data_IF_742109634916
#
_entry.id   IF_742109634916
#
_cell.length_a   1.000
_cell.length_b   1.000
_cell.length_c   1.000
_cell.angle_alpha   90.00
_cell.angle_beta   90.00
_cell.angle_gamma   90.00
#
_symmetry.space_group_name_H-M   'P 1'
#
loop_
_entity.id
_entity.type
_entity.pdbx_description
1 polymer ?
#
# COMPACT_ATOMS: atom_id res chain seq x y z
N UNK A 1 2.08 37.83 -25.15
CA UNK A 1 1.07 36.69 -25.60
C UNK A 1 1.31 35.78 -24.61
N UNK A 2 0.39 35.11 -23.63
CA UNK A 2 0.68 34.25 -22.35
C UNK A 2 -0.22 32.82 -23.02
N UNK A 3 -0.88 33.06 -24.37
CA UNK A 3 -1.20 31.98 -24.77
C UNK A 3 -0.56 31.29 -26.18
N UNK A 4 -0.76 29.81 -26.78
CA UNK A 4 -0.72 29.75 -27.56
C UNK A 4 -2.17 28.72 -28.53
N UNK A 5 -1.90 29.01 -30.10
CA UNK A 5 -2.89 28.24 -30.59
C UNK A 5 -2.22 27.41 -31.14
N UNK A 6 -2.56 25.46 -30.94
CA UNK A 6 -2.48 24.55 -31.66
C UNK A 6 -3.59 23.83 -32.19
N UNK A 7 -3.12 23.02 -33.41
CA UNK A 7 -4.29 22.37 -34.46
C UNK A 7 -4.09 20.99 -34.32
N UNK A 8 -5.11 20.50 -34.77
CA UNK A 8 -5.51 18.61 -34.52
C UNK A 8 -4.69 18.79 -36.22
N UNK A 9 -4.75 17.44 -36.31
CA UNK A 9 -4.37 16.95 -38.19
C UNK A 9 -5.38 17.23 -38.87
N UNK A 10 -7.26 17.36 -38.08
CA UNK A 10 -8.43 17.77 -39.10
C UNK A 10 -8.64 19.13 -38.89
N UNK A 11 -7.24 20.20 -38.50
CA UNK A 11 -7.69 21.72 -38.27
C UNK A 11 -8.45 22.09 -37.39
N UNK A 12 -8.60 21.07 -36.17
CA UNK A 12 -9.24 21.85 -34.89
C UNK A 12 -8.08 22.67 -34.44
N UNK A 13 -9.12 24.03 -33.56
CA UNK A 13 -7.96 24.93 -33.22
C UNK A 13 -8.24 25.01 -31.67
N UNK A 14 -7.28 24.66 -31.14
CA UNK A 14 -6.86 24.48 -29.37
C UNK A 14 -5.83 25.63 -28.82
N UNK A 15 -6.58 26.32 -28.09
CA UNK A 15 -6.11 27.63 -27.44
C UNK A 15 -5.21 26.75 -25.93
N UNK A 16 -4.04 26.98 -25.59
CA UNK A 16 -3.63 26.41 -24.36
C UNK A 16 -2.38 28.20 -23.98
N UNK A 17 -2.24 28.00 -22.87
CA UNK A 17 -1.07 28.95 -22.13
C UNK A 17 0.35 28.29 -22.96
N UNK A 18 1.06 29.33 -22.44
CA UNK A 18 2.30 29.31 -23.04
C UNK A 18 3.36 28.50 -22.35
N UNK A 19 3.86 27.31 -22.70
CA UNK A 19 4.35 26.52 -22.41
C UNK A 19 3.67 24.93 -22.26
N UNK A 20 2.55 25.38 -22.81
CA UNK A 20 2.07 23.73 -22.48
C UNK A 20 2.23 22.49 -23.73
N UNK A 21 2.31 21.26 -22.79
CA UNK A 21 2.90 20.24 -23.77
C UNK A 21 1.57 19.37 -24.41
N UNK A 22 2.14 18.43 -25.17
CA UNK A 22 1.25 16.91 -26.06
C UNK A 22 0.52 16.63 -24.96
N UNK A 23 0.62 16.09 -23.52
CA UNK A 23 -0.16 16.14 -22.65
C UNK A 23 -1.37 17.20 -22.62
N UNK A 24 -0.84 18.68 -22.30
CA UNK A 24 -1.85 19.69 -21.92
C UNK A 24 -2.70 19.76 -23.01
N UNK A 25 -2.20 19.35 -24.08
CA UNK A 25 -3.19 19.26 -25.60
C UNK A 25 -4.30 18.17 -25.83
N UNK A 26 -3.41 16.97 -25.39
CA UNK A 26 -4.44 16.05 -25.26
C UNK A 26 -5.84 15.88 -24.05
N UNK A 27 -5.62 16.38 -22.89
CA UNK A 27 -6.50 16.78 -22.24
C UNK A 27 -7.49 17.44 -22.61
N UNK A 28 -7.10 18.94 -23.31
CA UNK A 28 -7.66 19.87 -23.63
C UNK A 28 -9.01 19.45 -24.57
N UNK A 29 -8.21 18.50 -25.85
CA UNK A 29 -9.32 17.83 -26.41
C UNK A 29 -10.32 16.96 -25.11
N UNK A 30 -9.75 15.87 -25.12
CA UNK A 30 -10.90 14.95 -24.01
C UNK A 30 -10.28 14.24 -23.56
N UNK A 31 -10.49 13.97 -21.75
CA UNK A 31 -9.87 13.27 -20.64
C UNK A 31 -9.33 11.93 -21.17
N UNK A 32 -10.57 10.84 -21.68
CA UNK A 32 -9.59 10.22 -22.31
C UNK A 32 -8.84 9.79 -23.04
N UNK A 33 -8.54 11.03 -23.73
CA UNK A 33 -7.86 10.98 -24.77
C UNK A 33 -6.47 11.05 -24.35
N UNK A 34 -6.26 12.36 -23.52
CA UNK A 34 -4.97 12.35 -21.93
C UNK A 34 -4.81 11.17 -21.54
N UNK A 35 -5.80 10.49 -20.64
CA UNK A 35 -5.20 9.54 -19.97
C UNK A 35 -5.08 7.89 -20.75
N UNK A 36 -5.04 7.97 -22.51
CA UNK A 36 -4.45 7.16 -23.50
C UNK A 36 -3.21 7.46 -24.41
N UNK A 37 -2.98 8.53 -23.77
CA UNK A 37 -1.47 9.14 -24.64
C UNK A 37 -0.72 8.42 -24.36
N UNK A 38 0.53 7.69 -25.62
CA UNK A 38 1.31 7.26 -25.48
C UNK A 38 2.62 7.86 -26.10
N UNK A 39 2.06 8.51 -26.89
CA UNK A 39 3.03 9.69 -27.52
C UNK A 39 2.33 10.79 -28.03
N UNK A 40 3.15 11.63 -29.13
CA UNK A 40 2.94 12.66 -29.43
C UNK A 40 3.47 13.29 -31.17
N UNK A 41 3.12 13.24 -32.44
CA UNK A 41 3.79 14.17 -33.33
C UNK A 41 3.69 15.36 -33.20
N UNK A 42 4.38 16.13 -34.06
CA UNK A 42 4.30 17.91 -33.68
C UNK A 42 5.02 17.69 -35.08
N UNK A 43 3.94 18.82 -35.88
CA UNK A 43 4.65 19.08 -37.14
C UNK A 43 4.96 17.59 -38.35
N UNK A 44 4.18 16.78 -37.85
CA UNK A 44 4.63 15.33 -38.54
C UNK A 44 5.78 14.73 -37.76
N UNK A 45 6.50 15.13 -36.55
CA UNK A 45 7.60 14.37 -36.13
C UNK A 45 7.16 13.96 -35.08
N UNK A 46 7.51 12.69 -34.45
CA UNK A 46 7.49 12.37 -33.01
C UNK A 46 8.09 12.96 -31.96
N UNK A 47 7.49 13.48 -30.82
CA UNK A 47 8.65 13.90 -30.08
C UNK A 47 7.87 13.36 -28.55
N UNK A 48 8.49 13.80 -27.12
CA UNK A 48 8.90 13.38 -26.20
C UNK A 48 7.31 14.07 -25.93
N UNK A 49 6.59 13.46 -25.08
CA UNK A 49 5.26 13.91 -23.97
C UNK A 49 5.88 15.31 -23.19
N UNK A 50 6.45 15.43 -22.82
CA UNK A 50 7.19 17.01 -22.52
C UNK A 50 8.00 18.21 -23.03
N UNK A 51 8.02 17.67 -24.13
CA UNK A 51 8.02 19.36 -25.24
C UNK A 51 6.72 20.24 -25.18
N UNK A 52 7.47 21.13 -24.91
CA UNK A 52 6.96 22.78 -25.02
C UNK A 52 6.68 22.86 -26.97
N UNK A 53 5.12 23.26 -26.85
CA UNK A 53 4.10 23.43 -27.93
C UNK A 53 4.45 24.96 -27.99
N UNK A 54 4.74 25.24 -29.56
CA UNK A 54 4.39 26.41 -30.60
C UNK A 54 3.60 27.15 -30.82
N UNK A 55 3.02 28.24 -31.30
CA UNK A 55 2.14 28.44 -31.48
C UNK A 55 2.18 28.25 -33.47
N UNK A 56 1.15 28.08 -33.87
CA UNK A 56 0.91 27.39 -34.77
C UNK A 56 1.30 25.71 -34.90
N UNK A 57 1.79 24.74 -34.08
CA UNK A 57 2.00 23.63 -33.98
C UNK A 57 0.72 22.83 -34.57
N UNK A 58 0.77 21.82 -34.95
CA UNK A 58 -0.02 21.12 -35.48
C UNK A 58 0.43 19.63 -34.77
N UNK A 59 -0.54 19.07 -34.13
CA UNK A 59 -0.43 18.14 -33.11
C UNK A 59 -1.28 16.95 -33.10
N UNK A 60 -0.33 15.55 -33.27
CA UNK A 60 -1.21 14.14 -33.54
C UNK A 60 -1.06 13.71 -32.24
N UNK A 61 -2.37 13.35 -31.51
CA UNK A 61 -1.41 12.15 -29.95
C UNK A 61 -1.67 10.67 -30.56
N UNK A 62 -0.75 10.12 -30.28
CA UNK A 62 -0.93 8.80 -29.95
C UNK A 62 -1.45 8.24 -29.36
N UNK A 63 -2.55 7.26 -28.74
CA UNK A 63 -3.13 6.75 -28.14
C UNK A 63 -2.73 5.01 -28.39
N UNK A 64 -3.00 4.19 -27.05
CA UNK A 64 -3.33 3.17 -26.63
C UNK A 64 -4.25 2.59 -25.34
N UNK A 65 -5.17 2.31 -25.28
CA UNK A 65 -6.62 1.39 -24.84
C UNK A 65 -5.85 0.99 -23.69
N UNK A 66 -4.88 0.28 -23.71
CA UNK A 66 -3.68 -0.01 -22.11
C UNK A 66 -2.46 0.96 -21.28
N UNK A 67 -2.73 2.51 -21.69
CA UNK A 67 -1.99 3.33 -21.64
C UNK A 67 -2.58 3.94 -20.05
N UNK A 68 -1.84 4.41 -19.20
CA UNK A 68 -2.28 4.98 -17.81
C UNK A 68 -1.43 6.22 -17.85
N UNK A 69 -1.92 7.80 -17.20
CA UNK A 69 -1.48 8.52 -17.18
C UNK A 69 0.14 8.34 -16.08
N UNK A 70 0.84 8.73 -16.26
CA UNK A 70 1.75 8.72 -15.17
C UNK A 70 2.23 9.95 -14.28
N UNK A 71 2.61 9.49 -12.54
CA UNK A 71 2.49 10.47 -11.95
C UNK A 71 3.65 11.53 -12.22
N UNK A 72 4.92 10.98 -12.72
CA UNK A 72 5.61 12.28 -13.70
C UNK A 72 5.13 13.03 -14.69
N UNK A 73 3.88 13.08 -15.20
CA UNK A 73 3.20 13.80 -16.18
C UNK A 73 2.71 15.25 -15.20
N UNK A 74 2.56 15.48 -14.25
CA UNK A 74 2.55 16.44 -13.19
C UNK A 74 3.73 17.02 -13.67
N UNK A 75 5.27 16.73 -13.71
CA UNK A 75 6.21 17.97 -13.36
C UNK A 75 6.36 18.40 -14.53
N UNK A 76 5.54 18.39 -15.94
CA UNK A 76 5.76 19.08 -17.01
C UNK A 76 4.40 19.50 -17.51
N UNK A 77 2.82 18.84 -17.41
CA UNK A 77 1.85 19.45 -17.45
C UNK A 77 1.51 20.60 -17.05
N UNK A 78 1.06 21.56 -17.63
CA UNK A 78 0.91 22.91 -16.65
C UNK A 78 -0.48 23.35 -16.83
N UNK A 79 -1.84 22.83 -17.49
CA UNK A 79 -2.54 23.42 -17.61
C UNK A 79 -3.75 22.54 -16.38
N UNK A 80 -4.87 23.91 -15.47
CA UNK A 80 -4.80 22.78 -14.70
C UNK A 80 -6.24 21.89 -14.53
N UNK A 81 -6.62 21.78 -15.83
CA UNK A 81 -7.11 20.27 -16.50
C UNK A 81 -6.68 19.68 -16.33
N UNK A 82 -5.50 19.57 -17.09
CA UNK A 82 -4.79 18.37 -17.43
C UNK A 82 -4.44 17.48 -15.80
N UNK A 83 -3.74 18.48 -15.21
CA UNK A 83 -3.12 18.39 -13.35
C UNK A 83 -3.95 17.54 -12.59
N UNK A 84 -5.32 17.71 -12.62
CA UNK A 84 -6.83 17.27 -12.44
C UNK A 84 -7.17 16.12 -12.58
N UNK A 85 -6.75 16.13 -13.73
CA UNK A 85 -7.31 14.98 -14.47
C UNK A 85 -6.76 13.79 -14.04
N UNK A 86 -5.21 14.02 -14.28
CA UNK A 86 -3.98 13.18 -13.83
C UNK A 86 -3.90 12.63 -12.45
N UNK A 87 -4.07 14.03 -11.36
CA UNK A 87 -4.18 13.31 -9.88
C UNK A 87 -5.37 12.99 -9.41
N UNK A 88 -6.65 12.80 -10.53
CA UNK A 88 -7.91 11.84 -10.07
C UNK A 88 -7.70 10.70 -10.51
N UNK A 89 -7.05 9.98 -11.19
CA UNK A 89 -6.87 9.32 -12.10
C UNK A 89 -5.68 8.45 -11.38
N UNK A 90 -4.44 9.07 -10.98
CA UNK A 90 -3.43 8.45 -9.76
C UNK A 90 -4.57 7.87 -8.48
N UNK A 91 -5.28 8.54 -8.30
CA UNK A 91 -6.15 8.81 -7.13
C UNK A 91 -7.02 7.32 -6.83
N UNK A 92 -7.77 7.19 -7.96
CA UNK A 92 -8.22 6.23 -7.98
C UNK A 92 -7.93 4.93 -8.60
N UNK A 93 -7.18 4.63 -8.99
CA UNK A 93 -5.27 3.81 -9.33
C UNK A 93 -5.35 3.05 -7.71
N UNK A 94 -4.77 4.01 -6.94
CA UNK A 94 -4.32 3.90 -6.21
C UNK A 94 -5.63 3.30 -5.18
N UNK A 95 -6.87 4.10 -5.21
CA UNK A 95 -7.80 3.05 -4.34
C UNK A 95 -8.09 2.49 -4.31
N UNK A 96 -8.20 1.37 -6.25
CA UNK A 96 -8.71 0.13 -6.56
C UNK A 96 -7.64 -0.61 -6.52
N UNK A 97 -6.35 -0.36 -6.03
CA UNK A 97 -5.13 -1.19 -5.71
C UNK A 97 -4.93 -1.47 -4.44
N UNK A 98 -5.52 -0.40 -3.27
CA UNK A 98 -6.33 -0.59 -2.05
C UNK A 98 -7.17 -1.50 -1.66
N UNK A 99 -8.04 -1.25 -2.29
CA UNK A 99 -9.30 -2.68 -2.19
C UNK A 99 -8.92 -3.51 -2.49
N UNK A 100 -8.54 -4.22 -3.47
CA UNK A 100 -7.83 -5.39 -4.11
C UNK A 100 -7.09 -6.41 -2.81
N UNK A 101 -6.38 -5.00 -2.57
CA UNK A 101 -5.11 -5.79 -1.16
C UNK A 101 -6.11 -6.16 -0.26
N UNK A 102 -7.21 -5.15 0.27
CA UNK A 102 -7.74 -5.28 1.07
C UNK A 102 -8.51 -6.85 1.21
N UNK A 103 -9.19 -7.17 0.38
CA UNK A 103 -10.12 -8.34 -0.90
C UNK A 103 -8.94 -9.38 -0.34
N UNK A 104 -8.05 -9.44 -0.37
CA UNK A 104 -7.35 -10.56 -0.67
C UNK A 104 -7.13 -10.70 0.94
N UNK A 105 -6.72 -9.96 1.73
CA UNK A 105 -6.41 -9.97 3.16
C UNK A 105 -7.78 -10.23 4.07
N UNK A 106 -8.94 -10.01 3.56
CA UNK A 106 -10.35 -10.00 3.86
C UNK A 106 -10.57 -11.45 3.95
N UNK A 107 -10.22 -12.23 2.66
CA UNK A 107 -10.45 -13.27 2.00
C UNK A 107 -9.99 -14.57 3.14
N UNK A 108 -8.76 -14.33 3.49
CA UNK A 108 -7.44 -14.99 4.02
C UNK A 108 -8.45 -15.21 5.91
N UNK A 109 -8.84 -13.63 6.16
CA UNK A 109 -9.49 -13.89 7.47
C UNK A 109 -11.03 -14.55 7.35
N UNK A 110 -11.36 -14.44 6.30
CA UNK A 110 -12.33 -14.96 6.48
C UNK A 110 -12.53 -16.58 6.26
N UNK A 111 -11.14 -16.85 5.52
CA UNK A 111 -10.98 -19.01 5.21
C UNK A 111 -10.48 -19.22 7.08
N UNK A 112 -10.23 -18.47 7.85
CA UNK A 112 -10.14 -18.70 9.24
C UNK A 112 -11.31 -18.85 10.11
N UNK A 113 -12.91 -18.46 9.54
CA UNK A 113 -13.71 -18.82 10.45
C UNK A 113 -14.36 -20.00 10.14
N UNK A 114 -14.82 -20.61 11.23
CA UNK A 114 -15.58 -22.09 10.83
C UNK A 114 -16.87 -21.87 10.13
N UNK A 115 -17.22 -20.95 9.92
CA UNK A 115 -18.84 -20.62 9.08
C UNK A 115 -18.13 -19.80 7.75
N UNK A 116 -19.18 -20.25 6.89
CA UNK A 116 -19.47 -18.78 5.60
C UNK A 116 -20.08 -17.74 5.88
N UNK A 117 -18.88 -16.74 5.51
CA UNK A 117 -19.75 -15.46 5.89
C UNK A 117 -20.87 -14.84 4.70
N UNK A 118 -22.45 -14.87 4.96
CA UNK A 118 -23.10 -14.41 3.99
C UNK A 118 -23.50 -13.12 3.78
N UNK A 119 -24.06 -12.30 2.96
CA UNK A 119 -23.99 -10.74 2.86
C UNK A 119 -24.51 -10.02 4.18
N UNK A 120 -25.23 -10.60 4.70
CA UNK A 120 -25.82 -10.53 5.87
C UNK A 120 -25.26 -9.95 7.35
N UNK A 121 -23.89 -10.77 7.96
CA UNK A 121 -22.93 -10.88 8.59
C UNK A 121 -22.00 -9.80 7.66
N UNK A 122 -21.77 -9.57 6.70
CA UNK A 122 -21.31 -8.28 6.02
C UNK A 122 -21.81 -6.55 6.52
N UNK A 123 -22.95 -6.99 6.30
CA UNK A 123 -23.75 -5.41 6.46
C UNK A 123 -23.90 -5.14 8.03
N UNK A 124 -23.92 -6.66 8.94
CA UNK A 124 -23.63 -5.97 10.22
C UNK A 124 -22.23 -6.00 10.49
N UNK A 125 -21.16 -6.49 10.16
CA UNK A 125 -19.85 -5.88 10.72
C UNK A 125 -19.58 -4.68 9.93
N UNK A 126 -20.37 -4.23 9.12
CA UNK A 126 -20.16 -2.76 8.24
C UNK A 126 -20.81 -1.66 9.39
N UNK A 127 -21.87 -2.02 10.01
CA UNK A 127 -22.82 -1.37 10.80
C UNK A 127 -21.51 -1.08 12.07
N UNK A 128 -21.41 -2.06 13.18
CA UNK A 128 -20.51 -2.29 14.01
C UNK A 128 -19.57 -1.37 14.06
N UNK A 129 -18.73 -2.00 13.04
CA UNK A 129 -17.37 -1.15 12.51
C UNK A 129 -17.05 0.69 12.10
N UNK A 130 -18.59 1.09 11.95
CA UNK A 130 -19.11 2.24 11.47
C UNK A 130 -18.72 2.52 10.28
N UNK A 131 -18.55 1.66 9.11
CA UNK A 131 -18.14 2.10 8.24
C UNK A 131 -19.36 1.56 6.86
N UNK A 132 -19.08 2.23 5.78
CA UNK A 132 -20.37 3.09 5.05
C UNK A 132 -20.72 1.75 3.90
N UNK A 133 -19.48 1.27 3.51
CA UNK A 133 -19.72 0.27 2.37
C UNK A 133 -18.43 -1.14 2.69
N UNK A 134 -19.03 -1.78 1.72
CA UNK A 134 -17.58 -2.80 1.83
C UNK A 134 -15.93 -2.79 0.95
N UNK A 135 -16.23 -1.47 0.53
CA UNK A 135 -14.91 -0.84 -0.15
C UNK A 135 -14.12 -0.05 0.72
N UNK A 136 -14.77 0.98 1.88
CA UNK A 136 -14.74 1.18 3.14
C UNK A 136 -13.66 0.09 3.95
N UNK A 137 -14.17 -1.05 3.88
CA UNK A 137 -13.74 -2.38 5.09
C UNK A 137 -12.80 -2.96 4.53
N UNK A 138 -12.43 -3.11 3.27
CA UNK A 138 -11.21 -3.56 2.18
C UNK A 138 -10.97 -2.47 2.61
N UNK A 139 -10.57 -0.91 2.49
CA UNK A 139 -9.52 -0.13 2.65
C UNK A 139 -8.91 -0.15 3.73
N UNK A 140 -10.31 0.22 5.19
CA UNK A 140 -9.76 -0.22 6.24
C UNK A 140 -8.62 -1.63 6.96
N UNK A 141 -9.08 -2.72 6.49
CA UNK A 141 -8.60 -3.85 6.33
C UNK A 141 -6.91 -3.57 5.91
N UNK A 142 -6.64 -2.98 4.58
CA UNK A 142 -5.50 -3.24 3.46
C UNK A 142 -4.44 -1.72 4.74
N UNK A 143 -4.91 -0.64 5.11
CA UNK A 143 -4.39 0.31 5.89
C UNK A 143 -3.94 0.01 7.76
N UNK A 144 -4.62 -1.11 8.26
CA UNK A 144 -4.53 -1.60 9.36
C UNK A 144 -5.20 -0.43 10.50
N UNK A 145 -6.40 -0.03 9.87
CA UNK A 145 -7.33 0.87 10.39
C UNK A 145 -8.24 0.35 11.63
N UNK A 146 -8.59 -1.69 10.96
CA UNK A 146 -9.05 -2.13 11.87
C UNK A 146 -8.26 -3.39 11.98
N UNK A 147 -7.90 -3.86 12.77
CA UNK A 147 -7.57 -5.52 13.21
C UNK A 147 -7.99 -6.49 12.65
N UNK A 148 -7.76 -7.74 12.45
CA UNK A 148 -8.00 -9.07 11.76
C UNK A 148 -9.19 -9.48 12.84
N UNK A 149 -8.53 -9.43 14.13
CA UNK A 149 -9.86 -9.61 15.11
C UNK A 149 -11.24 -9.18 15.20
N UNK A 150 -11.13 -7.62 15.14
CA UNK A 150 -12.36 -6.66 15.19
C UNK A 150 -12.95 -7.09 14.04
N UNK A 151 -12.20 -7.28 12.77
CA UNK A 151 -13.17 -7.76 11.62
C UNK A 151 -13.59 -9.40 11.91
N UNK A 152 -13.39 -9.62 12.76
CA UNK A 152 -13.66 -11.70 12.70
C UNK A 152 -15.04 -11.36 14.00
N UNK A 153 -14.79 -10.32 15.00
CA UNK A 153 -15.77 -10.19 15.72
C UNK A 153 -16.57 -9.59 15.35
N UNK A 154 -16.37 -8.24 14.79
CA UNK A 154 -17.44 -7.71 13.61
C UNK A 154 -18.49 -9.12 13.12
N UNK A 155 -17.89 -9.60 12.32
CA UNK A 155 -18.42 -10.63 11.59
C UNK A 155 -19.39 -11.86 12.03
N UNK A 156 -18.67 -12.27 13.54
CA UNK A 156 -19.28 -13.80 14.07
C UNK A 156 -19.06 -13.17 15.31
N UNK A 157 -20.20 -12.14 15.80
CA UNK A 157 -20.08 -11.83 17.75
C UNK A 157 -19.93 -13.24 18.46
N UNK A 158 -18.68 -12.98 19.09
CA UNK A 158 -18.51 -14.40 19.76
C UNK A 158 -17.34 -15.46 19.75
N UNK A 159 -17.04 -14.97 18.30
CA UNK A 159 -15.80 -15.44 18.00
C UNK A 159 -14.47 -15.52 18.67
N UNK A 160 -14.23 -14.38 19.02
CA UNK A 160 -12.69 -13.91 19.79
C UNK A 160 -12.53 -14.96 21.57
N UNK A 161 -14.04 -15.05 21.48
CA UNK A 161 -13.74 -16.39 22.98
C UNK A 161 -12.84 -17.06 23.44
N UNK A 162 -11.88 -17.14 22.83
CA UNK A 162 -10.89 -18.33 22.98
C UNK A 162 -9.76 -18.06 22.31
N UNK A 163 -8.43 -16.83 23.51
CA UNK A 163 -7.28 -16.75 23.58
C UNK A 163 -7.38 -15.26 23.94
N UNK A 164 -6.65 -15.22 25.20
CA UNK A 164 -7.06 -13.88 25.72
C UNK A 164 -5.73 -13.40 24.95
N UNK A 165 -6.46 -11.88 24.19
CA UNK A 165 -5.27 -10.79 23.56
C UNK A 165 -4.60 -10.48 24.08
N UNK A 166 -3.95 -10.40 24.14
CA UNK A 166 -2.87 -9.48 24.73
C UNK A 166 -2.72 -7.81 23.57
N UNK A 167 -2.77 -6.43 24.32
CA UNK A 167 -2.97 -5.65 23.04
C UNK A 167 -2.11 -5.06 22.48
N UNK A 168 -0.83 -5.77 22.56
CA UNK A 168 0.45 -5.45 21.85
C UNK A 168 0.66 -6.46 20.90
N UNK A 169 0.08 -5.91 19.41
CA UNK A 169 0.44 -6.56 18.22
C UNK A 169 1.41 -8.19 18.18
N UNK A 170 0.49 -9.45 17.83
CA UNK A 170 0.90 -10.32 17.50
C UNK A 170 1.67 -10.60 16.63
N UNK A 171 2.62 -10.11 16.29
CA UNK A 171 3.40 -11.47 15.56
C UNK A 171 3.00 -12.79 16.05
N UNK A 172 3.15 -13.35 14.71
CA UNK A 172 3.01 -14.99 15.32
C UNK A 172 4.55 -15.57 15.72
N UNK A 173 4.06 -16.46 17.02
CA UNK A 173 5.19 -16.33 17.73
C UNK A 173 6.11 -17.31 16.94
N UNK A 174 7.47 -16.50 17.13
CA UNK A 174 8.30 -17.12 16.45
C UNK A 174 9.00 -18.28 17.28
N UNK A 175 9.01 -19.55 16.73
CA UNK A 175 9.35 -20.48 17.39
C UNK A 175 10.89 -20.55 17.86
N UNK A 176 11.75 -20.38 19.06
CA UNK A 176 12.71 -20.28 19.67
C UNK A 176 12.87 -21.80 19.86
N UNK A 177 13.57 -22.48 18.78
CA UNK A 177 14.43 -23.71 18.94
C UNK A 177 15.51 -23.89 20.23
N UNK A 178 15.25 -25.00 21.13
CA UNK A 178 16.25 -25.22 22.19
C UNK A 178 15.72 -24.12 23.68
N UNK A 179 14.16 -24.09 23.10
CA UNK A 179 13.27 -23.82 24.29
C UNK A 179 12.48 -25.14 25.17
N UNK A 180 12.52 -25.65 26.16
CA UNK A 180 11.76 -26.84 26.17
C UNK A 180 10.27 -26.01 26.60
N UNK A 181 9.57 -26.84 25.67
CA UNK A 181 7.60 -26.38 25.85
C UNK A 181 7.49 -25.95 27.52
N UNK A 182 6.75 -25.37 27.76
CA UNK A 182 6.52 -24.74 29.05
C UNK A 182 7.22 -23.73 29.56
N UNK A 183 8.38 -23.02 29.46
CA UNK A 183 9.26 -22.32 29.97
C UNK A 183 8.82 -21.01 29.59
N UNK A 184 9.32 -19.81 30.23
CA UNK A 184 8.75 -18.48 30.10
C UNK A 184 10.04 -18.06 29.30
N UNK A 185 10.04 -16.98 28.47
CA UNK A 185 11.72 -16.68 28.48
C UNK A 185 11.13 -14.76 28.12
N UNK A 186 12.06 -14.01 28.00
CA UNK A 186 12.16 -12.34 27.73
C UNK A 186 12.70 -12.42 26.39
N UNK A 187 12.64 -11.51 25.66
CA UNK A 187 14.17 -10.79 25.26
C UNK A 187 14.44 -9.60 25.87
N UNK A 188 15.81 -9.69 25.10
CA UNK A 188 16.92 -8.72 26.15
C UNK A 188 16.51 -7.55 25.26
N UNK A 189 16.45 -6.71 26.29
CA UNK A 189 15.66 -5.18 26.57
C UNK A 189 17.14 -4.23 26.00
N UNK A 190 18.38 -4.74 25.81
CA UNK A 190 19.64 -4.92 25.41
C UNK A 190 20.09 -4.63 24.37
N UNK A 191 19.51 -6.05 23.79
CA UNK A 191 20.11 -5.94 22.25
C UNK A 191 18.68 -5.94 21.35
N UNK A 192 17.56 -6.71 21.94
CA UNK A 192 16.19 -6.57 21.16
C UNK A 192 16.72 -7.52 19.84
N UNK A 193 16.38 -8.67 20.02
CA UNK A 193 16.49 -9.66 19.19
C UNK A 193 15.58 -9.98 18.27
N UNK A 194 15.77 -10.39 17.01
CA UNK A 194 15.24 -10.21 15.62
C UNK A 194 14.99 -11.42 15.14
N UNK A 195 14.13 -12.40 14.53
CA UNK A 195 14.44 -13.57 13.46
C UNK A 195 15.38 -13.04 12.65
N UNK A 196 16.18 -14.14 12.43
CA UNK A 196 17.60 -14.24 11.77
C UNK A 196 18.75 -13.90 12.48
N UNK A 197 18.85 -13.32 13.61
CA UNK A 197 19.86 -13.17 14.50
C UNK A 197 20.06 -14.24 14.68
N UNK A 198 21.69 -14.53 14.81
CA UNK A 198 22.00 -15.85 16.54
C UNK A 198 21.86 -15.44 17.71
N UNK A 199 21.20 -16.57 18.48
CA UNK A 199 20.64 -16.04 19.96
C UNK A 199 21.00 -16.99 21.09
N UNK A 200 21.39 -16.23 21.56
CA UNK A 200 21.56 -17.48 23.15
C UNK A 200 20.58 -17.05 24.35
N UNK A 201 20.12 -17.86 24.85
CA UNK A 201 19.83 -17.72 26.17
C UNK A 201 20.21 -17.64 27.70
N UNK A 202 20.15 -16.57 28.74
CA UNK A 202 20.36 -16.86 29.35
C UNK A 202 19.41 -17.52 30.51
N UNK A 203 19.85 -18.55 31.51
CA UNK A 203 19.04 -19.87 32.51
C UNK A 203 19.44 -18.43 33.64
N UNK A 204 18.22 -17.93 34.60
CA UNK A 204 18.57 -17.72 36.23
C UNK A 204 17.29 -18.54 36.77
N UNK A 205 18.20 -18.87 38.01
CA UNK A 205 17.20 -19.53 38.92
C UNK A 205 15.99 -18.86 39.78
N UNK A 206 14.64 -19.00 38.80
CA UNK A 206 13.05 -18.55 38.87
C UNK A 206 13.11 -17.28 38.45
N UNK A 207 13.90 -17.34 37.55
CA UNK A 207 13.48 -16.37 36.19
C UNK A 207 12.75 -16.47 34.82
N UNK A 208 12.10 -16.01 34.17
CA UNK A 208 12.32 -16.34 32.54
C UNK A 208 13.56 -16.60 31.72
N UNK A 209 13.91 -17.41 30.89
CA UNK A 209 14.95 -17.35 30.33
C UNK A 209 15.15 -15.73 29.32
N UNK A 210 16.12 -15.10 29.41
CA UNK A 210 16.43 -14.20 28.71
C UNK A 210 17.36 -14.25 27.47
N UNK A 211 16.82 -14.29 26.12
CA UNK A 211 17.40 -14.26 25.01
C UNK A 211 18.02 -13.35 24.50
N UNK A 212 19.37 -13.37 24.05
CA UNK A 212 20.17 -11.94 23.62
C UNK A 212 20.59 -12.56 22.52
N UNK A 213 20.93 -11.63 21.65
CA UNK A 213 21.97 -11.66 20.61
C UNK A 213 23.11 -12.04 20.82
N UNK A 214 24.10 -12.89 20.19
CA UNK A 214 25.20 -13.86 20.61
C UNK A 214 26.28 -12.52 20.65
N UNK A 215 26.40 -11.35 20.19
CA UNK A 215 26.88 -10.52 20.20
C UNK A 215 26.74 -9.29 21.11
N UNK A 216 25.75 -9.54 21.88
CA UNK A 216 25.30 -8.54 23.22
C UNK A 216 26.02 -8.27 24.32
N UNK A 217 26.68 -7.08 24.34
CA UNK A 217 27.82 -6.74 25.38
C UNK A 217 27.30 -7.16 27.19
N UNK A 218 26.08 -7.19 27.50
CA UNK A 218 25.80 -7.60 28.29
C UNK A 218 25.88 -9.24 28.59
N UNK A 219 26.19 -9.72 27.66
CA UNK A 219 27.05 -11.64 27.96
C UNK A 219 28.37 -11.39 28.01
N UNK A 220 29.09 -10.47 28.25
CA UNK A 220 30.34 -9.96 28.95
C UNK A 220 30.29 -10.44 30.45
N UNK A 221 29.22 -9.92 30.80
CA UNK A 221 29.44 -9.78 32.85
C UNK A 221 28.86 -10.96 33.34
N UNK A 222 28.26 -12.07 32.13
CA UNK A 222 27.88 -13.15 33.24
C UNK A 222 28.36 -14.44 32.69
N UNK A 223 30.11 -14.31 33.26
CA UNK A 223 30.91 -15.45 33.44
C UNK A 223 30.17 -17.15 33.86
N UNK A 224 29.22 -16.91 34.87
CA UNK A 224 28.55 -18.19 35.28
C UNK A 224 27.26 -18.42 34.94
N UNK A 225 26.98 -17.36 33.76
CA UNK A 225 25.30 -18.06 33.83
C UNK A 225 25.21 -19.54 32.68
N UNK A 226 23.90 -19.90 33.27
CA UNK A 226 23.32 -20.89 32.51
C UNK A 226 22.99 -20.73 31.20
N UNK A 227 24.10 -20.83 30.16
CA UNK A 227 23.77 -20.94 28.42
C UNK A 227 22.80 -21.82 28.06
N UNK A 228 21.61 -21.08 27.76
CA UNK A 228 20.77 -21.88 26.71
C UNK A 228 21.16 -21.81 25.03
N UNK A 229 21.40 -22.72 24.06
CA UNK A 229 22.05 -22.61 22.81
C UNK A 229 20.35 -22.53 22.25
N UNK A 230 20.21 -21.58 21.38
CA UNK A 230 18.73 -20.96 20.72
C UNK A 230 18.86 -20.59 19.52
N UNK A 231 17.92 -21.09 18.44
CA UNK A 231 17.57 -20.64 17.65
C UNK A 231 16.40 -20.04 16.59
N UNK A 232 16.25 -19.23 16.12
CA UNK A 232 14.98 -19.16 15.86
C UNK A 232 14.23 -20.25 14.66
#
# INVERSE_FOLDING_TARGET
>A
QDRIFAFTPKGELHQLPKGATPVDFAYAIHTDLGDQTVGAKVNGRVVPLRTVLENGDQVEILKSGGQEPQPGWLTFAITAKARAAIRRYIRHKQRDETIALGEKLYEDIVSRLPVEIGDKAVKAALKRLKLEDKAALMIAIATHRVTDGEVMEALIPGSTESEGVDPHGQHKPVSIRGLTPGIAYKLGECCHPVPGDRIVGIRQTGEPIEVHTIDCLALESGQDADWVDLAW
#
